data_IF_597274642061
#
_entry.id   IF_597274642061
#
_cell.length_a   1.000
_cell.length_b   1.000
_cell.length_c   1.000
_cell.angle_alpha   90.00
_cell.angle_beta   90.00
_cell.angle_gamma   90.00
#
_symmetry.space_group_name_H-M   'P 1'
#
loop_
_entity.id
_entity.type
_entity.pdbx_description
1 polymer ?
#
# COMPACT_ATOMS: atom_id res chain seq x y z
N UNK A 1 -3.92 1.24 -0.72
CA UNK A 1 -2.60 0.49 -1.79
C UNK A 1 -1.75 1.51 -2.16
N UNK A 2 -1.55 2.61 -2.37
CA UNK A 2 -0.46 3.66 -2.16
C UNK A 2 -0.05 4.05 -0.55
N UNK A 3 -0.71 3.60 0.32
CA UNK A 3 -0.48 4.40 1.77
C UNK A 3 0.52 2.85 2.06
N UNK A 4 -0.06 1.93 2.01
CA UNK A 4 0.79 0.38 2.72
C UNK A 4 2.17 0.35 1.63
N UNK A 5 2.29 1.02 0.11
CA UNK A 5 3.63 1.23 -0.45
C UNK A 5 4.55 2.16 0.26
N UNK A 6 3.74 3.68 0.56
CA UNK A 6 4.62 4.29 1.36
C UNK A 6 5.06 3.90 2.60
N UNK A 7 4.53 3.57 3.43
CA UNK A 7 4.61 2.69 5.04
C UNK A 7 5.93 1.61 4.42
N UNK A 8 5.88 0.92 3.58
CA UNK A 8 6.30 -0.28 3.13
C UNK A 8 8.51 0.17 2.63
N UNK A 9 8.86 1.23 2.11
CA UNK A 9 9.85 1.86 1.78
C UNK A 9 10.24 2.95 2.64
N UNK A 10 9.39 3.64 3.80
CA UNK A 10 9.16 4.64 4.64
C UNK A 10 10.74 5.03 5.40
N UNK A 11 11.19 3.52 5.89
CA UNK A 11 12.92 4.08 6.14
C UNK A 11 13.55 4.24 5.20
N UNK A 12 13.98 3.68 4.09
CA UNK A 12 14.41 3.61 3.14
C UNK A 12 14.59 5.40 2.43
N UNK A 13 13.77 6.17 3.05
CA UNK A 13 13.26 7.26 2.53
C UNK A 13 14.24 8.60 3.42
N UNK A 14 15.12 9.07 2.08
CA UNK A 14 16.05 10.67 2.86
C UNK A 14 14.93 11.33 3.76
N UNK A 15 15.31 12.13 4.28
CA UNK A 15 14.71 13.42 5.11
C UNK A 15 14.22 14.13 4.41
N UNK A 16 14.19 14.25 3.20
CA UNK A 16 13.22 15.13 2.08
C UNK A 16 12.36 14.51 2.14
N UNK A 17 12.77 13.09 1.33
CA UNK A 17 11.04 12.42 1.20
C UNK A 17 10.63 11.82 1.85
N UNK A 18 11.00 11.74 3.43
CA UNK A 18 10.21 11.08 4.74
C UNK A 18 9.06 12.72 4.75
N UNK A 19 9.42 13.68 4.42
CA UNK A 19 8.53 14.99 4.45
C UNK A 19 7.31 15.18 3.76
N UNK A 20 7.59 14.47 2.30
CA UNK A 20 7.10 14.20 1.48
C UNK A 20 5.59 13.13 1.73
N UNK A 21 6.38 11.85 1.88
CA UNK A 21 5.30 10.83 2.46
C UNK A 21 4.98 11.23 3.79
N UNK A 22 5.01 11.92 4.62
CA UNK A 22 4.35 12.39 6.18
C UNK A 22 3.61 13.02 5.48
N UNK A 23 3.59 14.07 4.75
CA UNK A 23 2.10 15.11 4.44
C UNK A 23 1.29 14.21 3.56
N UNK A 24 1.68 12.88 2.63
CA UNK A 24 0.75 12.42 1.79
C UNK A 24 0.21 11.61 3.02
N UNK A 25 0.60 10.77 4.00
CA UNK A 25 -0.16 10.24 5.18
C UNK A 25 -1.11 10.56 5.70
N UNK A 26 -0.55 12.00 6.25
CA UNK A 26 -1.22 12.93 7.18
C UNK A 26 -2.66 13.45 6.51
N UNK A 27 -2.26 14.02 5.59
CA UNK A 27 -3.12 15.39 4.60
C UNK A 27 -3.74 14.83 3.58
N UNK A 28 -3.83 13.37 2.95
CA UNK A 28 -4.02 12.81 1.84
C UNK A 28 -5.33 13.88 0.43
N UNK A 29 -6.17 13.91 1.76
CA UNK A 29 -7.24 14.69 0.81
C UNK A 29 -7.34 16.41 0.65
N UNK A 30 -5.99 16.73 0.83
CA UNK A 30 -5.51 18.27 0.82
C UNK A 30 -4.58 18.03 -0.88
N UNK A 31 -3.64 16.56 -0.84
CA UNK A 31 -2.70 16.57 -1.61
C UNK A 31 -3.60 16.33 -2.92
N UNK A 32 -5.10 15.79 -3.12
CA UNK A 32 -5.52 15.38 -4.42
C UNK A 32 -6.07 16.90 -5.16
N UNK A 33 -5.80 17.88 -4.34
CA UNK A 33 -6.57 18.64 -4.60
C UNK A 33 -5.70 19.94 -5.13
N UNK A 34 -4.12 19.49 -4.56
CA UNK A 34 -3.18 20.36 -4.89
C UNK A 34 -2.19 19.88 -6.62
N UNK A 35 -1.97 20.91 -7.64
CA UNK A 35 -0.77 20.71 -8.64
C UNK A 35 0.53 20.25 -8.05
N UNK A 36 1.33 19.94 -8.66
CA UNK A 36 2.69 19.73 -8.35
C UNK A 36 3.44 20.39 -7.88
N UNK A 37 3.32 21.66 -8.21
CA UNK A 37 3.53 23.05 -7.66
C UNK A 37 3.53 23.72 -6.50
N UNK A 38 2.25 23.52 -6.31
CA UNK A 38 1.12 24.01 -4.67
C UNK A 38 1.79 23.01 -3.95
N UNK A 39 2.00 21.63 -3.58
CA UNK A 39 2.33 20.29 -3.11
C UNK A 39 3.48 20.56 -2.70
N UNK A 40 4.77 21.32 -4.16
CA UNK A 40 5.63 21.37 -3.91
C UNK A 40 6.55 22.71 -2.81
N UNK A 41 5.46 23.77 -2.92
CA UNK A 41 5.43 24.90 -2.16
C UNK A 41 5.01 24.80 -0.52
N UNK A 42 3.85 23.63 -0.54
CA UNK A 42 3.18 23.42 1.23
C UNK A 42 4.10 22.51 1.69
N UNK A 43 5.17 21.66 1.60
CA UNK A 43 5.87 21.14 1.84
C UNK A 43 7.10 21.60 2.11
N UNK A 44 7.45 22.36 1.15
CA UNK A 44 8.73 23.12 0.88
C UNK A 44 10.16 22.14 0.24
N UNK A 45 9.29 21.72 -0.83
CA UNK A 45 10.55 21.28 -1.80
C UNK A 45 10.06 21.56 -3.10
N UNK A 46 11.70 21.14 -3.90
CA UNK A 46 10.97 21.47 -5.39
C UNK A 46 10.32 20.37 -6.06
N UNK A 47 9.35 20.58 -6.94
CA UNK A 47 8.56 20.23 -7.84
C UNK A 47 9.59 18.64 -8.09
N UNK A 48 10.46 18.31 -8.51
CA UNK A 48 11.44 17.33 -9.03
C UNK A 48 11.63 16.51 -7.89
N UNK A 49 11.26 17.28 -7.02
CA UNK A 49 11.99 15.86 -5.27
C UNK A 49 10.48 15.29 -5.77
N UNK A 50 9.06 15.72 -5.46
CA UNK A 50 8.38 15.18 -5.72
C UNK A 50 7.77 14.24 -6.76
N UNK A 51 8.36 14.68 -8.09
CA UNK A 51 8.40 13.47 -8.77
C UNK A 51 9.22 12.36 -9.05
N UNK A 52 10.36 12.41 -8.23
CA UNK A 52 11.50 11.51 -8.05
C UNK A 52 10.40 10.90 -6.95
N UNK A 53 9.85 11.18 -5.80
CA UNK A 53 9.35 10.57 -5.08
C UNK A 53 8.22 9.56 -5.41
N UNK A 54 7.45 10.36 -6.53
CA UNK A 54 5.85 9.51 -6.72
C UNK A 54 6.46 8.61 -7.62
N UNK A 55 7.45 8.92 -8.87
CA UNK A 55 8.56 7.68 -9.52
C UNK A 55 9.11 6.32 -8.81
N UNK A 56 9.59 6.83 -7.47
CA UNK A 56 10.15 5.98 -6.62
C UNK A 56 8.99 4.79 -6.05
N UNK A 57 8.01 5.62 -5.94
CA UNK A 57 6.56 4.60 -5.36
C UNK A 57 6.23 3.48 -6.55
N UNK A 58 6.25 4.19 -7.73
CA UNK A 58 5.79 2.96 -8.55
C UNK A 58 4.48 4.02 -9.84
N UNK A 59 4.36 5.32 -9.55
CA UNK A 59 4.00 5.74 -10.75
C UNK A 59 4.39 6.63 -11.38
N UNK A 60 3.95 6.59 -13.01
CA UNK A 60 4.69 7.45 -13.94
C UNK A 60 4.09 9.07 -13.83
N UNK A 61 4.22 9.53 -12.68
CA UNK A 61 4.10 11.22 -12.31
C UNK A 61 3.11 11.87 -11.99
N UNK A 62 2.80 12.68 -11.47
CA UNK A 62 2.03 13.15 -10.33
C UNK A 62 0.38 13.10 -10.40
N UNK A 63 0.30 13.42 -12.16
CA UNK A 63 -1.42 12.78 -12.11
C UNK A 63 -1.93 11.40 -12.15
N UNK A 64 -0.91 10.93 -12.56
CA UNK A 64 -1.46 9.47 -12.03
C UNK A 64 -1.18 9.32 -10.60
N UNK A 65 -0.36 9.65 -10.15
CA UNK A 65 -0.49 9.47 -8.41
C UNK A 65 -1.51 9.85 -7.90
N UNK A 66 -2.18 11.56 -8.04
CA UNK A 66 -3.56 12.10 -7.58
C UNK A 66 -4.79 11.13 -8.25
N UNK A 67 -4.87 10.65 -8.98
CA UNK A 67 -5.89 9.68 -9.64
C UNK A 67 -5.83 8.57 -8.63
N UNK A 68 -5.06 7.86 -8.66
CA UNK A 68 -4.26 6.87 -7.65
C UNK A 68 -5.15 6.93 -6.05
N UNK A 69 -4.60 7.98 -5.63
CA UNK A 69 -4.48 8.22 -4.45
C UNK A 69 -5.93 8.50 -4.12
N UNK A 70 -6.61 9.11 -4.88
CA UNK A 70 -8.01 9.76 -4.87
C UNK A 70 -8.82 8.75 -4.81
N UNK A 71 -8.42 7.44 -5.69
CA UNK A 71 -9.10 6.35 -6.11
C UNK A 71 -9.25 5.50 -4.04
N UNK A 72 -8.34 5.42 -3.90
CA UNK A 72 -7.69 4.73 -2.69
C UNK A 72 -8.39 5.59 -1.49
N UNK A 73 -8.33 7.02 -1.77
CA UNK A 73 -9.41 7.71 -0.48
C UNK A 73 -11.00 7.32 -0.97
N UNK A 74 -11.35 7.34 -2.25
CA UNK A 74 -12.59 6.79 -2.37
C UNK A 74 -13.36 5.58 -2.00
N UNK A 75 -12.28 4.76 -1.81
CA UNK A 75 -12.97 2.73 -1.59
C UNK A 75 -12.92 2.89 0.28
N UNK A 76 -11.94 4.00 0.95
CA UNK A 76 -12.04 4.04 2.39
C UNK A 76 -13.05 4.47 3.05
N UNK A 77 -13.84 5.85 1.89
CA UNK A 77 -14.97 6.49 2.23
C UNK A 77 -16.30 5.41 1.80
N UNK A 78 -16.09 4.35 1.30
CA UNK A 78 -17.05 3.34 0.82
C UNK A 78 -17.49 2.29 1.39
N UNK A 79 -16.00 2.29 2.02
CA UNK A 79 -16.07 1.32 3.44
C UNK A 79 -16.50 2.06 4.46
N UNK A 80 -15.93 2.87 4.60
CA UNK A 80 -16.71 3.84 5.92
C UNK A 80 -18.09 3.36 6.05
N UNK A 81 -18.98 4.64 4.75
CA UNK A 81 -20.10 4.76 4.68
C UNK A 81 -20.82 3.06 4.58
N UNK A 82 -20.19 2.32 4.08
CA UNK A 82 -20.50 1.00 4.46
C UNK A 82 -20.33 -0.38 5.42
N UNK A 83 -20.31 0.30 6.28
CA UNK A 83 -19.48 -0.46 7.63
C UNK A 83 -20.17 -0.37 8.70
N UNK A 84 -21.37 -0.10 8.62
CA UNK A 84 -22.35 -0.47 10.12
C UNK A 84 -22.94 -1.97 9.82
N UNK A 85 -21.86 -2.80 9.76
CA UNK A 85 -22.15 -4.46 9.23
C UNK A 85 -21.05 -5.30 8.79
N UNK A 86 -20.18 -4.16 7.84
CA UNK A 86 -19.37 -4.86 6.91
C UNK A 86 -18.32 -5.19 7.55
N UNK A 87 -17.50 -4.29 8.36
CA UNK A 87 -16.13 -4.20 9.46
C UNK A 87 -16.44 -5.61 10.19
N UNK A 88 -17.81 -6.15 10.69
CA UNK A 88 -17.76 -7.41 11.43
C UNK A 88 -18.28 -8.64 10.24
N UNK A 89 -18.52 -8.46 9.21
CA UNK A 89 -18.56 -9.19 8.24
C UNK A 89 -17.07 -9.50 7.87
N UNK A 90 -16.26 -8.68 7.45
CA UNK A 90 -14.93 -8.81 6.85
C UNK A 90 -14.06 -9.63 8.02
N UNK A 91 -14.48 -9.18 9.17
CA UNK A 91 -13.44 -9.80 10.13
C UNK A 91 -14.21 -11.41 10.98
N UNK A 92 -15.41 -11.70 10.07
CA UNK A 92 -16.08 -12.72 10.34
C UNK A 92 -16.18 -13.63 9.28
N UNK A 93 -15.57 -13.51 8.04
CA UNK A 93 -14.82 -13.65 6.87
C UNK A 93 -13.19 -14.44 7.06
N UNK A 94 -12.63 -12.99 7.90
CA UNK A 94 -11.55 -13.60 8.22
C UNK A 94 -10.97 -14.62 8.61
N UNK A 95 -12.07 -14.93 9.90
CA UNK A 95 -11.73 -15.77 11.08
C UNK A 95 -12.56 -17.15 10.56
N UNK A 96 -13.48 -17.07 9.40
CA UNK A 96 -13.67 -18.38 8.75
C UNK A 96 -12.68 -18.65 7.43
N UNK A 97 -12.13 -17.99 6.98
CA UNK A 97 -10.83 -18.03 6.63
C UNK A 97 -9.78 -18.89 7.38
N UNK A 98 -9.48 -18.06 7.88
CA UNK A 98 -8.43 -18.36 9.46
C UNK A 98 -8.98 -20.43 9.57
N UNK A 99 -9.92 -20.42 10.21
CA UNK A 99 -10.46 -21.59 10.61
C UNK A 99 -9.88 -22.44 9.25
N UNK A 100 -10.71 -22.50 8.54
CA UNK A 100 -10.25 -23.00 7.29
C UNK A 100 -8.84 -23.76 7.18
N UNK A 101 -8.33 -22.87 7.32
CA UNK A 101 -6.60 -22.84 7.14
C UNK A 101 -6.25 -23.60 7.80
N UNK A 102 -6.24 -23.73 9.35
CA UNK A 102 -5.99 -24.86 10.41
C UNK A 102 -6.34 -26.23 9.70
N UNK A 103 -7.56 -25.99 9.04
CA UNK A 103 -8.12 -27.46 9.00
C UNK A 103 -7.59 -28.14 7.99
N UNK A 104 -7.15 -27.21 6.74
CA UNK A 104 -6.97 -27.89 5.36
C UNK A 104 -5.65 -27.92 5.37
N UNK A 105 -4.25 -26.64 5.93
CA UNK A 105 -3.14 -26.96 5.90
C UNK A 105 -2.31 -28.02 6.57
N UNK A 106 -2.03 -29.32 6.43
CA UNK A 106 -1.37 -30.08 7.71
C UNK A 106 0.14 -29.64 7.50
N UNK A 107 0.83 -29.93 9.06
CA UNK A 107 2.22 -29.32 9.30
C UNK A 107 3.28 -29.90 8.05
N UNK A 108 2.64 -31.36 8.21
CA UNK A 108 3.57 -32.60 6.69
C UNK A 108 3.63 -31.67 5.82
N UNK A 109 3.11 -31.25 5.13
CA UNK A 109 2.78 -30.70 3.85
C UNK A 109 3.35 -29.30 3.34
N UNK A 110 2.86 -28.94 4.98
CA UNK A 110 4.41 -27.79 4.97
C UNK A 110 5.95 -27.82 5.02
N UNK A 111 6.25 -28.87 5.82
CA UNK A 111 7.71 -28.90 6.20
C UNK A 111 8.14 -29.84 4.74
N UNK A 112 7.23 -30.52 3.88
CA UNK A 112 7.65 -31.11 2.37
C UNK A 112 7.95 -29.97 1.87
N UNK A 113 6.76 -28.87 1.30
CA UNK A 113 6.88 -27.67 1.00
C UNK A 113 8.49 -26.95 1.03
N UNK A 114 9.00 -26.96 2.58
CA UNK A 114 10.19 -25.58 2.57
C UNK A 114 11.16 -27.05 2.14
N UNK A 115 11.07 -28.10 2.48
CA UNK A 115 12.22 -29.32 2.02
C UNK A 115 12.38 -29.01 0.50
N UNK A 116 11.48 -29.36 -0.29
CA UNK A 116 11.55 -28.99 -1.82
C UNK A 116 12.12 -27.73 -2.02
N UNK A 117 11.67 -26.57 -1.69
CA UNK A 117 11.77 -25.09 -1.43
C UNK A 117 13.41 -25.18 -1.41
N UNK A 118 14.05 -25.15 -0.39
CA UNK A 118 15.57 -25.86 -0.06
C UNK A 118 16.37 -26.39 -0.97
N UNK A 119 15.47 -27.48 -1.25
CA UNK A 119 16.88 -28.80 -2.34
C UNK A 119 16.40 -27.98 -3.66
N UNK A 120 15.81 -27.06 -4.21
CA UNK A 120 15.62 -26.91 -5.51
C UNK A 120 16.69 -25.72 -5.64
N UNK A 121 17.27 -25.88 -6.95
CA UNK A 121 18.59 -25.40 -7.86
C UNK A 121 17.45 -23.67 -8.30
N UNK A 122 16.17 -23.74 -8.48
CA UNK A 122 15.27 -22.80 -8.84
C UNK A 122 13.76 -23.05 -8.53
N UNK A 123 13.28 -22.02 -8.13
CA UNK A 123 11.54 -22.08 -7.76
C UNK A 123 11.03 -20.99 -8.71
N UNK A 124 10.17 -21.17 -9.41
CA UNK A 124 9.03 -20.43 -10.04
C UNK A 124 8.04 -20.53 -9.59
N UNK A 125 7.23 -18.78 -9.74
CA UNK A 125 6.09 -18.28 -9.51
C UNK A 125 4.89 -17.92 -11.16
N UNK A 126 3.99 -18.76 -10.73
CA UNK A 126 3.14 -18.04 -12.13
C UNK A 126 1.57 -17.49 -11.07
N UNK A 127 1.78 -16.68 -11.58
CA UNK A 127 0.74 -15.33 -11.08
C UNK A 127 -0.13 -14.72 -12.10
#
# INVERSE_FOLDING_TARGET
MIFNTIMGIYESLSSVEKKIADYILNSPDDVIHYSITEFAHVVGVSESTIYRLVRKIGFDGYQVFKIELTRDLSRTEEYIKGSEGKLSSMISEMKNSMEHLQETLKQEDLDKAVEWIIESRKVIFFG
#
